data_IF_129330135815
#
_entry.id   IF_129330135815
#
_cell.length_a   1.000
_cell.length_b   1.000
_cell.length_c   1.000
_cell.angle_alpha   90.00
_cell.angle_beta   90.00
_cell.angle_gamma   90.00
#
_symmetry.space_group_name_H-M   'P 1'
#
loop_
_entity.id
_entity.type
_entity.pdbx_description
1 polymer ?
#
# COMPACT_ATOMS: atom_id res chain seq x y z
N UNK A 1 -75.33 -16.13 24.88
CA UNK A 1 -74.50 -16.15 25.61
C UNK A 1 -73.67 -17.21 26.11
N UNK A 2 -72.10 -17.76 25.87
CA UNK A 2 -71.27 -16.47 25.77
C UNK A 2 -69.87 -17.30 25.41
N UNK A 3 -69.38 -15.64 24.67
CA UNK A 3 -68.14 -15.80 23.73
C UNK A 3 -67.28 -16.34 25.04
N UNK A 4 -65.78 -17.30 23.80
CA UNK A 4 -65.02 -16.96 24.35
C UNK A 4 -63.58 -17.45 23.16
N UNK A 5 -62.99 -16.13 22.62
CA UNK A 5 -62.47 -16.32 22.05
C UNK A 5 -60.93 -16.02 22.78
N UNK A 6 -59.75 -17.38 22.53
CA UNK A 6 -58.93 -17.43 23.30
C UNK A 6 -57.97 -17.05 22.51
N UNK A 7 -57.18 -15.96 22.04
CA UNK A 7 -56.27 -15.20 21.15
C UNK A 7 -54.67 -15.87 21.82
N UNK A 8 -54.27 -16.83 21.20
CA UNK A 8 -52.67 -17.48 21.39
C UNK A 8 -52.09 -16.77 20.07
N UNK A 9 -51.19 -15.65 19.64
CA UNK A 9 -50.24 -15.58 21.17
C UNK A 9 -49.01 -14.88 19.59
N UNK A 10 -48.76 -13.75 19.75
CA UNK A 10 -47.51 -13.29 19.03
C UNK A 10 -47.19 -13.30 18.03
N UNK A 11 -47.44 -12.74 17.14
CA UNK A 11 -46.55 -12.21 15.68
C UNK A 11 -45.37 -11.44 16.35
N UNK A 12 -44.05 -12.25 16.52
CA UNK A 12 -43.26 -12.23 16.70
C UNK A 12 -42.40 -11.00 15.67
N UNK A 13 -42.47 -9.79 15.70
CA UNK A 13 -41.57 -8.94 14.66
C UNK A 13 -40.11 -8.93 14.99
N UNK A 14 -40.25 -9.89 13.63
CA UNK A 14 -38.66 -9.92 13.49
C UNK A 14 -37.84 -8.58 13.91
N UNK A 15 -37.36 -7.81 14.78
CA UNK A 15 -36.83 -6.43 14.82
C UNK A 15 -35.51 -6.66 14.01
N UNK A 16 -36.10 -5.86 12.77
CA UNK A 16 -34.83 -5.83 11.84
C UNK A 16 -33.71 -5.12 12.79
N UNK A 17 -32.79 -6.15 13.40
CA UNK A 17 -31.36 -5.84 13.98
C UNK A 17 -30.46 -5.38 12.17
N UNK A 18 -29.75 -3.58 12.52
CA UNK A 18 -28.81 -3.68 11.47
C UNK A 18 -27.99 -4.82 11.53
N UNK A 19 -27.06 -5.63 10.90
CA UNK A 19 -26.50 -6.16 10.79
C UNK A 19 -25.20 -5.97 11.44
N UNK A 20 -24.34 -6.56 12.26
CA UNK A 20 -23.38 -5.85 13.46
C UNK A 20 -21.88 -6.94 13.45
N UNK A 21 -20.47 -6.24 12.58
CA UNK A 21 -19.51 -6.79 12.86
C UNK A 21 -18.33 -6.47 13.47
N UNK A 22 -17.30 -7.25 13.17
CA UNK A 22 -16.11 -6.81 14.59
C UNK A 22 -14.85 -7.03 13.12
N UNK A 23 -13.78 -6.43 13.13
CA UNK A 23 -12.85 -6.16 12.47
C UNK A 23 -11.37 -6.23 13.79
N UNK A 24 -10.66 -6.93 13.30
CA UNK A 24 -9.64 -7.63 14.23
C UNK A 24 -8.32 -6.80 13.58
N UNK A 25 -7.54 -5.60 14.13
CA UNK A 25 -6.62 -5.08 13.63
C UNK A 25 -6.95 -3.84 12.78
N UNK A 26 -6.38 -2.29 13.33
CA UNK A 26 -6.18 -1.11 13.05
C UNK A 26 -5.71 -0.75 11.88
N UNK A 27 -5.11 -1.87 11.49
CA UNK A 27 -3.71 -1.28 9.93
C UNK A 27 -4.83 -0.95 8.95
N UNK A 28 -3.88 -0.48 8.01
CA UNK A 28 -4.77 -0.18 6.61
C UNK A 28 -5.71 -1.03 6.09
N UNK A 29 -5.65 -1.98 6.33
CA UNK A 29 -6.57 -2.89 5.64
C UNK A 29 -7.89 -3.21 6.15
N UNK A 30 -7.78 -3.29 7.65
CA UNK A 30 -8.91 -3.10 8.77
C UNK A 30 -9.65 -1.81 8.92
N UNK A 31 -8.59 -0.40 8.85
CA UNK A 31 -9.44 0.93 8.50
C UNK A 31 -10.38 0.72 7.01
N UNK A 32 -10.17 0.29 5.99
CA UNK A 32 -10.42 -0.18 4.90
C UNK A 32 -11.90 -0.70 4.63
N UNK A 33 -11.48 -1.92 5.83
CA UNK A 33 -12.40 -2.81 5.48
C UNK A 33 -13.95 -2.24 6.74
N UNK A 34 -13.25 -1.42 7.39
CA UNK A 34 -14.51 -0.98 8.83
C UNK A 34 -15.13 0.18 8.21
N UNK A 35 -14.97 0.69 7.34
CA UNK A 35 -14.95 2.03 6.37
C UNK A 35 -16.27 1.63 5.04
N UNK A 36 -15.34 -0.29 4.59
CA UNK A 36 -16.54 -0.20 3.70
C UNK A 36 -17.72 -0.87 4.37
N UNK A 37 -17.73 -1.79 5.38
CA UNK A 37 -18.86 -1.99 6.12
C UNK A 37 -19.81 -1.01 6.58
N UNK A 38 -19.46 -0.25 7.62
CA UNK A 38 -20.20 1.11 7.84
C UNK A 38 -20.92 1.21 6.54
N UNK A 39 -20.49 1.72 5.41
CA UNK A 39 -20.47 2.44 4.20
C UNK A 39 -21.89 1.63 3.64
N UNK A 40 -21.91 -0.02 4.06
CA UNK A 40 -22.55 -0.56 3.67
C UNK A 40 -24.14 -0.82 5.18
N UNK A 41 -23.74 0.20 5.68
CA UNK A 41 -25.10 0.15 7.52
C UNK A 41 -24.33 -0.93 7.79
N UNK A 42 -23.97 -1.45 8.10
CA UNK A 42 -23.56 -2.25 9.34
C UNK A 42 -23.21 -1.81 10.37
N UNK A 43 -23.21 -1.98 11.88
CA UNK A 43 -22.87 -1.97 12.67
C UNK A 43 -21.17 -2.31 13.45
N UNK A 44 -20.40 -1.20 13.13
CA UNK A 44 -18.97 -2.06 13.19
C UNK A 44 -17.79 -1.26 14.07
N UNK A 45 -17.48 -2.70 15.03
CA UNK A 45 -16.46 -2.29 16.16
C UNK A 45 -15.02 -2.69 15.53
N UNK A 46 -13.96 -1.94 15.61
CA UNK A 46 -12.78 -2.40 15.12
C UNK A 46 -11.92 -2.53 16.57
N UNK A 47 -11.01 -3.35 16.57
CA UNK A 47 -10.35 -3.74 17.99
C UNK A 47 -8.47 -3.92 17.40
N UNK A 48 -8.05 -2.97 17.94
CA UNK A 48 -6.54 -2.88 17.71
C UNK A 48 -5.84 -3.04 18.84
N UNK A 49 -4.72 -3.71 18.85
CA UNK A 49 -4.04 -4.22 20.36
C UNK A 49 -3.20 -3.38 20.60
N UNK A 50 -2.49 -2.23 19.82
CA UNK A 50 -1.41 -1.47 19.92
C UNK A 50 -2.22 -0.21 20.78
N UNK A 51 -1.61 0.31 20.89
CA UNK A 51 -2.05 2.01 21.30
C UNK A 51 -2.12 2.98 20.28
N UNK A 52 -2.44 2.61 19.20
CA UNK A 52 -2.34 3.27 18.07
C UNK A 52 -2.59 2.59 16.53
N UNK A 53 -3.32 3.18 15.70
CA UNK A 53 -3.73 2.83 14.56
C UNK A 53 -2.57 2.53 13.65
N UNK A 54 -3.03 2.03 12.27
CA UNK A 54 -2.09 2.16 10.76
C UNK A 54 -1.24 0.99 10.92
N UNK A 55 -1.08 0.05 12.00
CA UNK A 55 -0.61 -1.22 11.86
C UNK A 55 1.26 -0.89 11.65
N UNK A 56 1.12 -1.51 10.59
CA UNK A 56 2.66 -2.00 9.36
C UNK A 56 3.04 -0.33 9.32
N UNK A 57 2.11 0.64 8.87
CA UNK A 57 2.53 2.28 8.63
C UNK A 57 2.31 2.98 9.66
N UNK A 58 3.51 3.77 9.85
CA UNK A 58 3.76 4.15 11.41
C UNK A 58 4.55 5.21 11.00
N UNK A 59 4.36 6.22 11.46
CA UNK A 59 5.89 7.58 11.60
C UNK A 59 6.01 7.56 13.30
N UNK A 60 7.23 7.86 13.34
CA UNK A 60 7.82 8.40 14.59
C UNK A 60 8.13 9.78 14.78
N UNK A 61 7.54 10.72 15.56
CA UNK A 61 8.03 12.12 15.15
C UNK A 61 8.49 12.53 16.49
N UNK A 62 9.33 11.39 17.45
CA UNK A 62 10.42 11.10 19.01
C UNK A 62 11.78 12.24 18.48
N UNK A 63 11.98 12.02 17.16
CA UNK A 63 13.16 12.43 16.55
C UNK A 63 13.10 13.86 16.09
N UNK A 64 12.40 14.63 16.90
CA UNK A 64 12.07 16.45 16.37
C UNK A 64 11.84 16.54 14.76
N UNK A 65 11.54 15.68 14.18
CA UNK A 65 10.98 15.48 12.58
C UNK A 65 10.26 13.97 12.54
N UNK A 66 9.34 13.96 11.65
CA UNK A 66 8.97 12.47 11.20
C UNK A 66 9.83 12.01 10.73
N UNK A 67 9.59 10.30 10.89
CA UNK A 67 10.13 9.45 10.29
C UNK A 67 9.17 8.05 10.39
N UNK A 68 9.11 7.81 9.03
CA UNK A 68 8.23 6.14 8.30
C UNK A 68 9.37 5.43 8.99
N UNK A 69 8.81 4.66 9.87
CA UNK A 69 9.06 3.05 10.20
C UNK A 69 8.74 2.26 9.32
N UNK A 70 7.64 2.29 8.08
CA UNK A 70 6.96 1.48 7.76
C UNK A 70 6.72 2.28 6.51
N UNK A 71 5.63 1.95 5.71
CA UNK A 71 5.26 2.22 4.39
C UNK A 71 5.60 4.12 4.34
N UNK A 72 6.08 4.35 3.42
CA UNK A 72 6.99 5.29 3.46
C UNK A 72 6.72 6.15 2.00
N UNK A 73 6.20 5.29 1.26
CA UNK A 73 6.39 5.15 -0.55
C UNK A 73 4.97 4.66 -0.65
N UNK A 74 4.72 5.98 -2.18
CA UNK A 74 3.84 5.74 -2.92
C UNK A 74 4.19 5.20 -4.40
N UNK A 75 4.07 3.97 -4.44
CA UNK A 75 4.49 3.43 -5.93
C UNK A 75 3.48 3.52 -6.94
N UNK A 76 3.73 4.30 -8.49
CA UNK A 76 2.61 4.78 -9.12
C UNK A 76 1.70 5.44 -8.81
N UNK A 77 1.88 6.83 -8.99
CA UNK A 77 0.57 7.89 -8.56
C UNK A 77 -0.22 8.13 -9.95
N UNK A 78 -0.98 6.91 -10.32
CA UNK A 78 -1.72 6.82 -11.32
C UNK A 78 -3.01 6.59 -10.99
N UNK A 79 -4.29 6.60 -12.01
CA UNK A 79 -5.75 6.05 -11.54
C UNK A 79 -6.12 4.94 -10.96
N UNK A 80 -5.44 3.69 -11.34
CA UNK A 80 -4.90 2.63 -11.04
C UNK A 80 -4.99 2.38 -9.98
N UNK A 81 -3.80 2.90 -9.17
CA UNK A 81 -4.02 3.30 -7.59
C UNK A 81 -4.54 3.20 -7.16
N UNK A 82 -5.06 2.57 -5.65
CA UNK A 82 -6.31 2.99 -5.55
C UNK A 82 -6.06 4.14 -3.93
N UNK A 83 -4.96 4.29 -4.01
CA UNK A 83 -4.42 5.82 -2.61
C UNK A 83 -4.09 7.10 -3.42
N UNK A 84 -4.00 6.97 -4.60
CA UNK A 84 -3.56 8.23 -4.97
C UNK A 84 -4.60 9.02 -5.04
N UNK A 85 -6.27 8.69 -5.03
CA UNK A 85 -7.53 9.84 -5.08
C UNK A 85 -7.86 9.95 -3.63
N UNK A 86 -7.14 9.05 -3.09
CA UNK A 86 -7.36 8.98 -1.46
C UNK A 86 -6.34 10.41 -0.93
N UNK A 87 -5.17 10.15 -1.39
CA UNK A 87 -4.41 11.29 -0.85
C UNK A 87 -4.56 12.53 -1.65
N UNK A 88 -5.02 12.75 -2.53
CA UNK A 88 -5.73 13.92 -3.51
C UNK A 88 -6.44 14.52 -1.91
N UNK A 89 -7.52 14.11 -2.00
CA UNK A 89 -8.73 14.63 -1.38
C UNK A 89 -8.39 14.51 0.32
N UNK A 90 -7.22 14.07 1.16
CA UNK A 90 -6.70 14.53 1.70
C UNK A 90 -5.71 15.73 2.11
N UNK A 91 -5.21 15.89 1.01
CA UNK A 91 -4.43 17.01 0.88
C UNK A 91 -3.00 16.83 1.55
N UNK A 92 -2.27 15.47 1.36
CA UNK A 92 -1.21 15.03 1.78
C UNK A 92 -0.18 15.55 1.05
N UNK A 93 1.04 15.84 1.19
CA UNK A 93 1.70 16.28 0.10
C UNK A 93 2.79 14.72 -0.30
N UNK A 94 2.71 14.92 -2.12
CA UNK A 94 3.72 14.34 -2.57
C UNK A 94 4.86 14.84 -3.09
N UNK A 95 5.91 14.15 -2.87
CA UNK A 95 7.31 14.71 -3.10
C UNK A 95 7.60 13.47 -3.91
N UNK A 96 7.91 13.83 -5.34
CA UNK A 96 8.07 12.61 -6.45
C UNK A 96 9.71 12.22 -5.77
N UNK A 97 10.27 11.17 -6.00
CA UNK A 97 11.64 10.79 -5.94
C UNK A 97 11.50 10.28 -7.73
N UNK A 98 12.08 11.28 -8.54
CA UNK A 98 12.87 11.05 -10.07
C UNK A 98 14.08 10.33 -10.07
N UNK A 99 13.85 9.28 -11.42
CA UNK A 99 15.08 8.63 -10.93
C UNK A 99 16.20 10.04 -11.20
N UNK A 100 15.58 10.86 -12.25
CA UNK A 100 16.56 11.55 -12.53
C UNK A 100 17.23 13.26 -12.00
N UNK A 101 16.88 13.27 -10.96
CA UNK A 101 17.35 14.23 -10.24
C UNK A 101 17.30 13.66 -8.27
N UNK A 102 17.13 12.73 -8.38
CA UNK A 102 17.20 11.69 -6.68
C UNK A 102 18.49 10.86 -7.09
N UNK A 103 19.53 11.05 -6.52
CA UNK A 103 20.80 10.87 -6.12
C UNK A 103 20.66 9.19 -5.51
N UNK A 104 19.17 8.80 -5.54
CA UNK A 104 18.85 7.53 -3.96
C UNK A 104 18.50 6.78 -5.43
N UNK A 105 17.47 6.93 -6.66
CA UNK A 105 16.71 5.76 -7.49
C UNK A 105 16.55 6.24 -8.91
N UNK A 106 17.87 6.41 -9.37
CA UNK A 106 18.50 6.42 -10.70
C UNK A 106 18.52 4.95 -10.93
N UNK A 107 17.62 4.19 -11.43
CA UNK A 107 17.71 2.78 -11.92
C UNK A 107 19.52 2.68 -12.81
N UNK A 108 19.71 3.33 -12.95
CA UNK A 108 21.61 3.44 -13.38
C UNK A 108 21.98 3.61 -12.33
N UNK A 109 22.94 2.91 -12.18
CA UNK A 109 23.77 2.69 -11.00
C UNK A 109 24.71 3.80 -11.09
N UNK A 110 24.88 4.52 -12.10
CA UNK A 110 25.57 5.96 -12.17
C UNK A 110 25.55 7.08 -10.78
N UNK A 111 23.97 6.93 -10.74
CA UNK A 111 24.44 8.01 -9.22
C UNK A 111 24.28 7.65 -8.17
N UNK A 112 24.25 6.02 -7.90
CA UNK A 112 24.85 5.78 -6.38
C UNK A 112 26.65 6.12 -6.28
N UNK A 113 27.14 6.14 -5.21
CA UNK A 113 27.95 6.89 -4.70
C UNK A 113 28.50 5.12 -3.88
N UNK A 114 28.81 4.07 -3.82
CA UNK A 114 28.95 2.82 -2.94
C UNK A 114 30.46 2.91 -2.30
N UNK A 115 29.92 2.63 -1.01
CA UNK A 115 31.07 2.55 -0.12
C UNK A 115 31.84 1.55 0.22
N UNK A 116 33.07 0.56 0.00
CA UNK A 116 33.63 -0.46 1.06
C UNK A 116 33.10 -0.68 2.23
N UNK A 117 33.93 -2.00 2.81
CA UNK A 117 34.16 -2.25 4.35
C UNK A 117 34.66 -0.94 5.00
N UNK A 118 35.85 -0.53 4.20
CA UNK A 118 36.97 0.52 4.63
C UNK A 118 36.39 2.02 4.84
N UNK A 119 34.71 2.22 4.17
CA UNK A 119 34.60 3.26 3.94
C UNK A 119 35.39 4.28 2.87
N UNK A 120 35.58 3.44 1.90
CA UNK A 120 36.26 3.86 0.61
C UNK A 120 35.33 3.98 -0.35
N UNK A 121 35.29 5.02 -1.04
CA UNK A 121 34.43 5.30 -2.30
C UNK A 121 35.04 4.04 -3.32
N UNK A 122 33.83 3.19 -4.15
CA UNK A 122 34.24 2.33 -5.06
C UNK A 122 34.21 3.32 -6.41
N UNK A 123 35.15 2.55 -7.34
CA UNK A 123 35.03 3.36 -8.31
C UNK A 123 34.03 3.62 -9.60
N UNK A 124 33.54 4.08 -10.57
CA UNK A 124 31.94 4.57 -10.69
C UNK A 124 32.12 3.25 -11.58
N UNK A 125 33.54 3.52 -12.70
CA UNK A 125 33.05 2.38 -13.82
C UNK A 125 33.10 1.13 -13.47
N UNK A 126 33.43 0.92 -12.33
CA UNK A 126 33.70 -0.35 -11.77
C UNK A 126 31.72 -0.64 -11.25
N UNK A 127 31.16 0.31 -10.48
CA UNK A 127 29.82 0.11 -10.15
C UNK A 127 29.33 0.11 -10.96
N UNK A 128 29.44 0.56 -12.74
CA UNK A 128 28.37 0.47 -13.70
C UNK A 128 28.65 -0.82 -14.79
N UNK A 129 29.94 -0.80 -14.30
CA UNK A 129 30.59 -2.81 -14.77
C UNK A 129 29.18 -4.09 -14.25
N UNK A 130 29.13 -3.40 -13.08
CA UNK A 130 28.30 -4.66 -11.79
C UNK A 130 27.27 -4.82 -11.97
N UNK A 131 26.63 -3.34 -12.84
CA UNK A 131 25.12 -3.08 -12.67
C UNK A 131 24.96 -4.00 -13.97
N UNK A 132 25.81 -3.33 -15.10
CA UNK A 132 25.25 -4.52 -16.43
C UNK A 132 25.41 -6.28 -15.94
N UNK A 133 26.12 -6.30 -15.48
CA UNK A 133 26.36 -8.08 -15.26
C UNK A 133 25.47 -8.58 -14.49
N UNK A 134 24.89 -7.43 -13.30
CA UNK A 134 23.52 -7.93 -12.66
C UNK A 134 21.81 -8.13 -13.42
N UNK A 135 22.05 -6.77 -14.23
CA UNK A 135 20.94 -6.82 -15.21
C UNK A 135 21.10 -8.64 -16.20
N UNK A 136 22.02 -8.23 -16.93
CA UNK A 136 22.54 -9.81 -17.54
C UNK A 136 21.79 -10.96 -17.04
N UNK A 137 21.93 -11.06 -15.44
CA UNK A 137 21.97 -12.35 -14.98
C UNK A 137 20.26 -12.10 -14.51
N UNK A 138 19.74 -10.94 -14.10
CA UNK A 138 18.27 -11.15 -13.74
C UNK A 138 17.58 -11.46 -15.21
N UNK A 139 17.83 -10.64 -16.39
CA UNK A 139 17.51 -11.15 -17.45
C UNK A 139 17.16 -12.61 -18.03
N UNK A 140 18.20 -13.46 -17.50
CA UNK A 140 18.27 -14.99 -18.16
C UNK A 140 17.57 -15.46 -16.65
N UNK A 141 16.89 -14.71 -14.77
CA UNK A 141 17.00 -15.81 -14.31
C UNK A 141 15.15 -15.60 -14.84
N UNK A 142 14.93 -14.32 -15.36
CA UNK A 142 13.56 -13.94 -15.73
C UNK A 142 13.11 -15.07 -17.08
N UNK A 143 14.20 -15.08 -17.64
CA UNK A 143 13.69 -15.61 -19.15
C UNK A 143 13.59 -17.11 -18.61
N UNK A 144 14.52 -17.92 -17.51
CA UNK A 144 14.20 -19.53 -17.06
C UNK A 144 12.82 -19.18 -16.62
N UNK A 145 12.76 -18.62 -15.62
CA UNK A 145 11.46 -18.49 -14.81
C UNK A 145 10.20 -18.81 -15.47
N UNK A 146 10.19 -17.88 -16.24
CA UNK A 146 8.55 -17.23 -17.99
C UNK A 146 8.66 -19.19 -18.87
N UNK A 147 9.79 -19.59 -18.98
CA UNK A 147 10.06 -21.28 -19.34
C UNK A 147 9.16 -22.17 -18.24
N UNK A 148 9.11 -21.35 -17.09
CA UNK A 148 8.85 -22.94 -15.67
C UNK A 148 7.43 -22.42 -16.00
N UNK A 149 7.25 -20.68 -15.73
CA UNK A 149 5.23 -20.46 -15.44
C UNK A 149 4.63 -20.94 -16.45
N UNK A 150 4.92 -21.05 -18.07
CA UNK A 150 3.77 -21.46 -18.87
C UNK A 150 3.28 -23.09 -18.20
N UNK A 151 3.71 -23.45 -17.47
CA UNK A 151 3.31 -25.11 -16.67
C UNK A 151 3.05 -24.78 -15.40
N UNK A 152 2.82 -23.85 -14.70
CA UNK A 152 2.05 -23.70 -13.42
C UNK A 152 0.94 -22.63 -13.20
N UNK A 153 0.81 -21.15 -14.83
CA UNK A 153 -0.31 -20.49 -15.00
C UNK A 153 -1.26 -21.18 -15.60
N UNK A 154 -2.12 -21.91 -15.62
CA UNK A 154 -3.72 -22.87 -15.69
C UNK A 154 -4.25 -22.41 -14.37
N UNK A 155 -3.94 -21.98 -13.57
CA UNK A 155 -4.50 -21.74 -11.55
C UNK A 155 -4.45 -20.86 -11.17
N UNK A 156 -4.08 -19.62 -11.24
CA UNK A 156 -3.31 -18.49 -10.37
C UNK A 156 -3.85 -17.11 -11.30
N UNK A 157 -4.40 -16.78 -12.75
CA UNK A 157 -4.79 -16.01 -13.20
C UNK A 157 -5.56 -14.30 -12.50
N UNK A 158 -5.74 -15.11 -11.28
CA UNK A 158 -6.80 -13.78 -10.39
C UNK A 158 -5.84 -13.29 -9.47
N UNK A 159 -4.92 -13.44 -9.05
CA UNK A 159 -3.69 -12.76 -7.97
C UNK A 159 -2.99 -11.86 -8.27
N UNK A 160 -2.63 -12.37 -9.50
CA UNK A 160 -1.65 -11.04 -9.96
C UNK A 160 -1.66 -10.66 -10.98
N UNK A 161 -2.29 -10.26 -11.54
CA UNK A 161 -3.00 -9.43 -12.44
C UNK A 161 -3.51 -8.03 -11.95
N UNK A 162 -3.42 -7.97 -10.63
CA UNK A 162 -3.60 -6.58 -10.10
C UNK A 162 -2.37 -5.95 -9.61
N UNK A 163 -0.98 -6.46 -9.74
CA UNK A 163 -0.03 -5.83 -9.51
C UNK A 163 0.63 -5.26 -10.92
N UNK A 164 0.04 -4.29 -11.87
CA UNK A 164 0.54 -3.79 -13.18
C UNK A 164 1.05 -2.57 -12.58
N UNK A 165 2.32 -2.36 -12.26
CA UNK A 165 3.49 -1.58 -12.69
C UNK A 165 3.14 -0.69 -14.06
N UNK A 166 2.89 0.53 -14.54
CA UNK A 166 2.80 1.25 -15.40
C UNK A 166 2.89 2.62 -14.65
N UNK A 167 4.05 3.28 -15.52
CA UNK A 167 4.86 4.49 -14.98
C UNK A 167 4.06 5.44 -15.71
N UNK A 168 3.00 6.13 -15.10
CA UNK A 168 2.61 7.54 -15.18
C UNK A 168 3.73 8.83 -14.91
N UNK A 169 3.82 9.20 -15.52
CA UNK A 169 4.50 10.70 -15.14
C UNK A 169 4.00 11.83 -15.25
N UNK A 170 3.68 12.70 -14.11
CA UNK A 170 4.17 14.07 -14.46
C UNK A 170 2.55 14.68 -14.51
N UNK A 171 2.77 15.32 -13.25
CA UNK A 171 2.01 16.81 -12.64
C UNK A 171 2.32 17.78 -11.69
N UNK A 172 2.84 18.37 -11.51
CA UNK A 172 3.76 19.36 -10.77
C UNK A 172 1.93 20.00 -9.94
N UNK A 173 2.51 20.74 -8.79
CA UNK A 173 1.94 21.76 -8.52
C UNK A 173 2.37 21.76 -6.35
N UNK A 174 3.20 23.01 -6.31
CA UNK A 174 3.78 23.83 -4.77
C UNK A 174 3.49 23.40 -3.98
N UNK A 175 4.11 22.95 -2.93
CA UNK A 175 4.37 23.34 -1.66
C UNK A 175 3.09 24.08 -0.23
N UNK A 176 2.94 23.49 0.73
CA UNK A 176 3.55 23.54 2.10
C UNK A 176 3.83 22.62 3.39
N UNK A 177 4.46 22.75 4.07
CA UNK A 177 4.65 21.62 5.06
C UNK A 177 3.77 20.93 5.56
N UNK A 178 3.52 19.53 6.20
CA UNK A 178 2.92 18.72 7.05
C UNK A 178 3.42 17.14 6.42
N UNK A 179 3.97 15.99 7.25
CA UNK A 179 3.86 14.27 6.20
C UNK A 179 4.81 14.58 5.25
N UNK A 180 5.61 13.98 5.19
CA UNK A 180 6.47 13.54 3.75
C UNK A 180 6.37 12.48 3.02
N UNK A 181 4.96 12.22 2.04
CA UNK A 181 4.87 10.98 1.19
C UNK A 181 5.71 11.06 0.12
N UNK A 182 6.84 9.83 -0.65
CA UNK A 182 7.58 10.09 -1.27
C UNK A 182 6.70 8.44 -1.91
N UNK A 183 6.70 9.75 -4.03
CA UNK A 183 6.32 8.60 -4.79
C UNK A 183 7.34 8.47 -6.08
N UNK A 184 7.24 7.36 -6.74
CA UNK A 184 7.71 6.92 -7.99
C UNK A 184 6.60 7.04 -8.87
#
# INVERSE_FOLDING_TARGET
MANNNSSYGENVSRKSHTPSAIVIGGGFAGIAAANALRNASFEVVLLESRDRIGGRVHTDYSFGFPVDLGASWLHGVCEENPLAPIIGRLGLPLYRTSGDDSVLFDHDLESYALYDTNGSQVPQEFVEKIGKVFEAILEEVIASLSSWCLFIYADISWVLISCNIDMCTDWQIKGRNEGRYFYS
#
